data_IF_148219791676
#
_entry.id   IF_148219791676
#
_cell.length_a   1.000
_cell.length_b   1.000
_cell.length_c   1.000
_cell.angle_alpha   90.00
_cell.angle_beta   90.00
_cell.angle_gamma   90.00
#
_symmetry.space_group_name_H-M   'P 1'
#
loop_
_entity.id
_entity.type
_entity.pdbx_description
1 polymer ?
#
# COMPACT_ATOMS: atom_id res chain seq x y z
N UNK A 1 7.18 -2.50 8.14
CA UNK A 1 8.33 -2.16 8.05
C UNK A 1 8.74 -2.02 6.57
N UNK A 2 8.93 -3.51 5.93
CA UNK A 2 9.38 -3.43 4.62
C UNK A 2 9.33 -2.16 3.79
N UNK A 3 7.75 -1.86 3.60
CA UNK A 3 6.80 -0.89 2.44
C UNK A 3 7.94 0.35 2.74
N UNK A 4 7.78 0.73 4.09
CA UNK A 4 8.57 2.29 4.77
C UNK A 4 9.89 2.14 3.90
N UNK A 5 10.64 1.21 4.04
CA UNK A 5 12.34 0.70 3.00
C UNK A 5 12.18 1.04 1.67
N UNK A 6 11.41 0.28 1.02
CA UNK A 6 11.40 0.31 -0.44
C UNK A 6 10.53 1.69 -1.16
N UNK A 7 9.78 2.24 -0.16
CA UNK A 7 8.89 3.62 -0.45
C UNK A 7 8.99 4.82 0.32
N UNK A 8 10.33 5.16 0.70
CA UNK A 8 10.43 6.09 1.73
C UNK A 8 9.78 7.44 1.74
N UNK A 9 9.29 8.20 0.20
CA UNK A 9 9.05 9.14 -0.57
C UNK A 9 7.37 8.91 -0.24
N UNK A 10 6.49 7.80 0.06
CA UNK A 10 5.22 7.61 0.11
C UNK A 10 4.79 7.97 1.72
N UNK A 11 3.20 8.43 1.93
CA UNK A 11 2.84 8.69 2.84
C UNK A 11 2.29 7.65 3.47
N UNK A 12 2.63 7.10 4.98
CA UNK A 12 2.42 5.91 5.06
C UNK A 12 1.58 5.70 6.22
N UNK A 13 0.85 4.98 7.06
CA UNK A 13 0.14 5.05 8.47
C UNK A 13 -0.37 3.65 8.67
N UNK A 14 0.77 3.15 9.60
CA UNK A 14 0.25 1.73 10.37
C UNK A 14 -1.48 1.39 10.69
N UNK A 15 -2.17 1.27 10.24
CA UNK A 15 -3.46 0.55 10.77
C UNK A 15 -3.72 -0.81 11.13
N UNK A 16 -3.53 -1.00 12.30
CA UNK A 16 -3.48 -1.89 13.23
C UNK A 16 -4.87 -3.11 13.39
N UNK A 17 -6.22 -2.48 12.69
CA UNK A 17 -7.40 -3.21 12.34
C UNK A 17 -8.25 -2.31 11.11
N UNK A 18 -9.52 -2.61 11.23
CA UNK A 18 -9.98 -2.14 9.82
C UNK A 18 -11.14 -1.16 10.64
N UNK A 19 -10.71 -1.04 11.71
CA UNK A 19 -11.45 0.05 12.70
C UNK A 19 -10.58 1.41 12.89
N UNK A 20 -9.37 1.00 12.98
CA UNK A 20 -8.27 2.31 12.91
C UNK A 20 -8.19 3.16 11.65
N UNK A 21 -8.37 1.80 10.54
CA UNK A 21 -8.56 2.54 9.04
C UNK A 21 -10.18 3.39 8.79
N UNK A 22 -11.36 2.74 9.70
CA UNK A 22 -12.34 3.53 9.48
C UNK A 22 -12.10 4.86 10.32
N UNK A 23 -11.17 5.17 11.43
CA UNK A 23 -11.63 6.33 12.21
C UNK A 23 -10.13 7.37 11.22
N UNK A 24 -9.57 6.78 10.48
CA UNK A 24 -8.55 7.51 10.21
C UNK A 24 -9.10 8.90 9.00
N UNK A 25 -9.50 10.06 9.68
CA UNK A 25 -9.19 11.35 8.78
C UNK A 25 -8.74 11.55 7.62
N UNK A 26 -9.17 11.23 6.27
CA UNK A 26 -8.74 10.97 5.18
C UNK A 26 -8.53 12.71 4.42
N UNK A 27 -7.20 13.17 4.07
CA UNK A 27 -7.78 14.05 3.52
C UNK A 27 -8.66 14.57 2.26
N UNK A 28 -9.23 15.60 2.24
CA UNK A 28 -10.05 16.03 0.71
C UNK A 28 -8.99 16.05 -0.17
N UNK A 29 -7.71 15.96 -0.41
CA UNK A 29 -6.97 16.02 -1.66
C UNK A 29 -6.60 14.41 -1.97
N UNK A 30 -7.11 13.54 -1.00
CA UNK A 30 -6.74 12.03 -1.38
C UNK A 30 -7.47 11.14 -2.33
N UNK A 31 -6.79 11.14 -4.15
CA UNK A 31 -7.35 10.63 -4.77
C UNK A 31 -6.87 8.77 -4.61
N UNK A 32 -5.94 8.23 -3.80
CA UNK A 32 -5.96 6.81 -3.50
C UNK A 32 -5.61 6.72 -3.00
N UNK A 33 -5.99 5.51 -2.34
CA UNK A 33 -5.78 4.35 -0.73
C UNK A 33 -5.14 3.54 -1.18
N UNK A 34 -3.57 3.19 -0.95
CA UNK A 34 -3.16 1.98 -1.15
C UNK A 34 -2.89 0.97 0.10
N UNK A 35 -3.53 0.21 0.48
CA UNK A 35 -3.89 -0.51 1.57
C UNK A 35 -2.75 -1.98 1.65
N UNK A 36 -2.13 -2.09 2.34
CA UNK A 36 -1.23 -3.27 2.38
C UNK A 36 -2.10 -4.20 3.50
N UNK A 37 -1.87 -5.56 2.94
CA UNK A 37 -2.59 -6.40 3.53
C UNK A 37 -1.69 -7.52 3.70
N UNK A 38 -1.92 -8.85 4.45
CA UNK A 38 -1.36 -9.99 4.82
C UNK A 38 -1.58 -10.81 3.34
N UNK A 39 -1.28 -12.05 3.33
CA UNK A 39 -2.03 -12.75 1.69
C UNK A 39 -2.59 -14.15 2.32
N UNK A 40 -3.58 -13.23 3.09
CA UNK A 40 -4.47 -14.50 3.83
C UNK A 40 -5.70 -14.06 3.69
N UNK A 41 -6.85 -14.73 4.48
CA UNK A 41 -8.32 -14.67 4.29
C UNK A 41 -8.86 -13.13 4.79
N UNK A 42 -7.83 -13.05 6.00
CA UNK A 42 -8.39 -12.34 6.96
C UNK A 42 -7.97 -10.82 6.46
N UNK A 43 -6.92 -10.57 5.89
CA UNK A 43 -6.72 -9.30 4.86
C UNK A 43 -8.17 -8.91 3.78
N UNK A 44 -7.69 -9.80 3.20
CA UNK A 44 -8.69 -9.81 2.17
C UNK A 44 -10.54 -9.34 2.03
N UNK A 45 -11.13 -10.26 3.78
CA UNK A 45 -12.21 -9.36 4.35
C UNK A 45 -11.49 -8.06 4.73
N UNK A 46 -10.40 -7.87 5.39
CA UNK A 46 -10.69 -6.48 5.59
C UNK A 46 -10.85 -5.00 4.90
N UNK A 47 -9.81 -5.74 3.91
CA UNK A 47 -10.15 -4.97 2.66
C UNK A 47 -11.55 -4.57 1.79
N UNK A 48 -12.15 -5.93 1.92
CA UNK A 48 -13.90 -5.37 1.25
C UNK A 48 -14.52 -4.84 2.08
N UNK A 49 -14.11 -5.30 3.83
CA UNK A 49 -15.34 -3.97 4.25
C UNK A 49 -14.44 -2.84 4.44
N UNK A 50 -13.47 -2.40 4.06
CA UNK A 50 -12.72 -0.77 3.87
C UNK A 50 -13.50 -0.28 2.74
N UNK A 51 -13.33 -1.23 1.50
CA UNK A 51 -14.18 -0.49 0.48
C UNK A 51 -15.24 -0.63 0.27
N UNK A 52 -16.23 -1.31 1.05
CA UNK A 52 -17.76 -1.04 1.17
C UNK A 52 -18.09 0.13 1.81
N UNK A 53 -17.18 0.75 3.15
CA UNK A 53 -17.60 1.88 3.56
C UNK A 53 -16.79 3.36 3.55
N UNK A 54 -16.04 2.87 2.12
CA UNK A 54 -15.40 4.10 1.24
C UNK A 54 -15.41 4.13 0.03
N UNK A 55 -16.98 3.26 -0.28
CA UNK A 55 -18.30 3.78 -1.28
C UNK A 55 -18.70 4.99 -1.39
N UNK A 56 -18.39 5.70 -2.30
CA UNK A 56 -19.21 7.29 -2.56
C UNK A 56 -17.99 8.26 -1.63
N UNK A 57 -16.79 7.87 -1.10
CA UNK A 57 -16.20 9.08 -0.95
C UNK A 57 -14.97 9.25 -2.05
N UNK A 58 -15.31 9.15 -3.64
CA UNK A 58 -14.30 9.39 -4.65
C UNK A 58 -12.92 8.63 -4.76
N UNK A 59 -12.71 7.91 -3.40
CA UNK A 59 -11.02 7.46 -3.13
C UNK A 59 -11.31 6.26 -3.70
N UNK A 60 -10.40 5.88 -4.55
CA UNK A 60 -9.56 4.51 -4.92
C UNK A 60 -9.17 3.83 -4.16
N UNK A 61 -9.50 2.70 -3.57
CA UNK A 61 -9.55 1.94 -2.64
C UNK A 61 -8.67 0.99 -3.64
N UNK A 62 -7.11 0.46 -3.42
CA UNK A 62 -5.93 -0.71 -3.99
C UNK A 62 -5.31 -1.70 -2.70
N UNK A 63 -5.39 -2.55 -3.11
CA UNK A 63 -4.75 -3.41 -2.41
C UNK A 63 -2.90 -3.35 -2.96
N UNK A 64 -2.37 -3.56 -2.01
CA UNK A 64 -1.35 -3.62 -1.65
C UNK A 64 -0.58 -5.23 -1.45
N UNK A 65 -0.70 -6.51 -2.14
CA UNK A 65 -0.68 -7.83 -1.65
C UNK A 65 0.89 -7.81 -2.01
N UNK A 66 1.94 -8.53 -0.54
CA UNK A 66 2.86 -9.29 -0.64
C UNK A 66 2.78 -10.82 -1.56
N UNK A 67 3.99 -10.93 -2.30
CA UNK A 67 4.29 -11.99 -3.27
C UNK A 67 3.93 -13.52 -1.86
N UNK A 68 4.65 -13.19 -0.80
CA UNK A 68 4.53 -14.78 -0.49
C UNK A 68 3.25 -14.52 1.22
N UNK A 69 3.82 -14.60 2.21
CA UNK A 69 2.62 -14.45 3.44
C UNK A 69 2.29 -12.68 3.44
N UNK A 70 3.70 -11.93 4.24
CA UNK A 70 4.00 -11.12 4.28
C UNK A 70 4.78 -10.02 3.56
N UNK A 71 4.98 -8.37 3.63
CA UNK A 71 5.91 -7.80 3.15
C UNK A 71 7.11 -7.61 4.00
N UNK A 72 7.47 -8.45 5.10
CA UNK A 72 8.70 -8.64 5.75
C UNK A 72 9.21 -9.55 5.23
N UNK A 73 8.25 -10.63 5.13
CA UNK A 73 8.92 -12.19 4.67
C UNK A 73 9.52 -11.93 3.24
N UNK A 74 8.64 -11.24 2.77
CA UNK A 74 9.14 -10.48 0.82
C UNK A 74 10.56 -10.32 1.13
N UNK A 75 10.89 -9.01 1.84
CA UNK A 75 12.25 -8.18 1.94
C UNK A 75 13.27 -9.05 2.43
N UNK A 76 12.64 -10.45 3.32
CA UNK A 76 13.80 -11.50 3.60
C UNK A 76 14.43 -12.19 2.61
N UNK A 77 13.05 -12.64 2.08
CA UNK A 77 13.11 -13.59 0.81
C UNK A 77 13.76 -13.07 -0.65
N UNK A 78 13.49 -11.71 -0.48
CA UNK A 78 13.98 -10.81 -1.91
C UNK A 78 14.45 -9.54 -2.02
N UNK A 79 15.09 -9.57 -2.38
CA UNK A 79 16.03 -8.18 -1.81
C UNK A 79 15.32 -6.87 -2.21
N UNK A 80 15.96 -5.48 -1.70
CA UNK A 80 14.84 -4.26 -1.77
C UNK A 80 14.66 -3.54 -2.93
N UNK A 81 15.48 -3.91 -3.99
CA UNK A 81 14.80 -3.91 -5.48
C UNK A 81 13.95 -4.77 -6.29
N UNK A 82 13.71 -5.91 -5.79
CA UNK A 82 12.81 -6.58 -6.45
C UNK A 82 11.42 -6.80 -5.95
N UNK A 83 11.40 -6.26 -4.51
CA UNK A 83 9.92 -5.91 -3.68
C UNK A 83 10.02 -4.35 -4.12
N UNK A 84 10.42 -3.43 -4.34
CA UNK A 84 10.27 -2.31 -5.16
C UNK A 84 9.58 -2.39 -6.22
N UNK A 85 10.11 -3.59 -6.82
CA UNK A 85 9.19 -3.49 -8.54
C UNK A 85 8.20 -4.31 -8.60
N UNK A 86 8.22 -5.13 -7.82
CA UNK A 86 6.56 -6.14 -7.19
C UNK A 86 5.37 -4.75 -6.75
N UNK A 87 6.24 -3.94 -6.04
CA UNK A 87 4.79 -3.05 -5.37
C UNK A 87 4.74 -1.72 -7.01
N UNK A 88 5.71 -1.70 -7.79
CA UNK A 88 5.51 -0.65 -8.38
C UNK A 88 4.59 -1.58 -9.58
N UNK A 89 4.27 -2.59 -10.11
CA UNK A 89 3.48 -3.08 -10.60
C UNK A 89 1.81 -3.29 -10.24
N UNK A 90 1.99 -2.94 -8.91
CA UNK A 90 0.59 -2.60 -8.12
C UNK A 90 0.04 -1.24 -8.39
N UNK A 91 1.28 -0.29 -8.01
CA UNK A 91 0.67 1.05 -8.23
C UNK A 91 0.24 1.57 -9.49
N UNK A 92 -0.65 2.69 -9.33
CA UNK A 92 -0.84 3.68 -10.63
C UNK A 92 0.12 4.49 -11.40
N UNK A 93 0.20 3.97 -12.46
CA UNK A 93 1.52 4.97 -13.24
C UNK A 93 1.80 6.36 -12.58
N UNK A 94 1.25 7.46 -12.13
CA UNK A 94 0.77 8.32 -11.72
C UNK A 94 1.67 8.17 -10.05
N UNK A 95 1.53 7.54 -9.27
CA UNK A 95 1.84 6.81 -7.73
C UNK A 95 3.68 6.86 -8.72
N UNK A 96 3.80 5.36 -9.18
CA UNK A 96 4.85 4.92 -9.80
C UNK A 96 5.93 6.27 -9.53
N UNK A 97 5.53 7.29 -10.85
CA UNK A 97 6.53 8.36 -11.17
C UNK A 97 6.54 9.13 -9.47
N UNK A 98 5.62 9.53 -8.83
CA UNK A 98 5.66 10.67 -7.96
C UNK A 98 6.43 9.66 -6.23
N UNK A 99 6.23 8.54 -6.43
CA UNK A 99 6.93 7.81 -5.26
C UNK A 99 7.74 6.75 -5.42
N UNK A 100 8.42 6.30 -6.24
CA UNK A 100 9.25 5.44 -6.88
C UNK A 100 10.24 5.82 -7.34
N UNK A 101 10.17 6.59 -8.28
CA UNK A 101 11.25 7.35 -9.05
C UNK A 101 12.17 8.06 -7.67
N UNK A 102 12.88 7.40 -7.75
CA UNK A 102 14.25 8.39 -7.59
C UNK A 102 14.81 9.13 -8.48
N UNK A 103 15.19 10.43 -8.24
CA UNK A 103 16.07 10.90 -9.36
C UNK A 103 17.49 10.45 -9.43
N UNK A 104 17.17 9.54 -10.54
CA UNK A 104 18.68 8.71 -10.91
C UNK A 104 19.18 9.98 -11.00
N UNK A 105 20.37 10.64 -9.69
CA UNK A 105 21.17 12.08 -10.28
C UNK A 105 21.80 12.19 -11.08
N UNK A 106 21.86 12.92 -11.85
CA UNK A 106 23.13 13.59 -12.80
C UNK A 106 24.71 13.47 -12.48
#
# INVERSE_FOLDING_TARGET
MALKTVTPAMPMVAALSAAHLAALTLPPILQRLYVARDNDHVGRLALERLRERSRGSGIAVRPLIPRAEDFNADLLNLDPDRLRAWIAEQLADDDIRRFLIVDDGL
#
